data_IF_208387525721
#
_entry.id   IF_208387525721
#
_cell.length_a   1.000
_cell.length_b   1.000
_cell.length_c   1.000
_cell.angle_alpha   90.00
_cell.angle_beta   90.00
_cell.angle_gamma   90.00
#
_symmetry.space_group_name_H-M   'P 1'
#
loop_
_entity.id
_entity.type
_entity.pdbx_description
1 polymer ?
#
# COMPACT_ATOMS: atom_id res chain seq x y z
N UNK A 1 51.42 12.57 10.31
CA UNK A 1 50.65 13.54 9.85
C UNK A 1 49.28 12.83 9.22
N UNK A 2 49.63 11.38 8.60
CA UNK A 2 48.57 11.01 7.45
C UNK A 2 47.36 10.27 7.51
N UNK A 3 47.29 10.06 8.70
CA UNK A 3 46.48 9.17 10.09
C UNK A 3 44.88 9.75 9.87
N UNK A 4 44.67 11.17 10.26
CA UNK A 4 43.59 11.69 10.62
C UNK A 4 42.53 12.02 9.41
N UNK A 5 43.26 12.09 8.33
CA UNK A 5 42.15 12.54 6.72
C UNK A 5 41.56 11.40 6.29
N UNK A 6 41.62 10.02 6.82
CA UNK A 6 41.10 9.21 5.99
C UNK A 6 39.43 8.56 6.55
N UNK A 7 39.69 8.95 8.11
CA UNK A 7 38.20 8.71 9.38
C UNK A 7 37.70 9.69 8.68
N UNK A 8 37.64 11.02 8.52
CA UNK A 8 36.90 11.72 8.31
C UNK A 8 35.93 11.71 6.29
N UNK A 9 36.74 10.91 5.88
CA UNK A 9 35.87 11.04 4.47
C UNK A 9 35.09 9.26 4.36
N UNK A 10 35.51 8.74 5.67
CA UNK A 10 34.79 7.46 5.18
C UNK A 10 32.98 7.89 6.52
N UNK A 11 33.27 8.99 7.69
CA UNK A 11 31.84 9.11 7.56
C UNK A 11 31.01 10.55 7.19
N UNK A 12 31.54 10.87 5.93
CA UNK A 12 30.99 11.68 4.65
C UNK A 12 29.99 10.87 3.89
N UNK A 13 30.40 9.90 3.44
CA UNK A 13 29.96 8.52 2.77
C UNK A 13 28.84 7.97 3.41
N UNK A 14 28.56 7.83 4.42
CA UNK A 14 27.60 6.89 5.13
C UNK A 14 26.61 8.13 5.08
N UNK A 15 27.08 9.11 6.12
CA UNK A 15 26.01 10.52 6.32
C UNK A 15 25.33 10.64 4.83
N UNK A 16 25.84 10.28 3.93
CA UNK A 16 24.89 10.74 2.18
C UNK A 16 24.45 9.77 1.73
N UNK A 17 25.21 8.63 2.21
CA UNK A 17 23.79 7.47 1.86
C UNK A 17 22.33 7.38 2.31
N UNK A 18 22.52 7.77 3.94
CA UNK A 18 21.39 7.90 4.72
C UNK A 18 19.87 8.93 4.39
N UNK A 19 21.27 10.12 3.56
CA UNK A 19 20.23 10.97 3.49
C UNK A 19 19.78 10.70 2.14
N UNK A 20 20.23 10.07 0.89
CA UNK A 20 19.72 9.87 0.11
C UNK A 20 18.36 8.37 0.21
N UNK A 21 18.81 7.61 1.18
CA UNK A 21 17.66 6.81 1.26
C UNK A 21 16.80 7.15 2.21
N UNK A 22 16.82 7.77 2.83
CA UNK A 22 15.77 9.34 3.49
C UNK A 22 14.55 9.76 1.95
N UNK A 23 15.41 10.36 1.60
CA UNK A 23 14.59 11.02 0.36
C UNK A 23 14.11 10.10 -0.79
N UNK A 24 14.72 8.81 -1.04
CA UNK A 24 14.14 7.64 -2.13
C UNK A 24 12.32 7.38 -1.21
N UNK A 25 12.53 7.06 0.16
CA UNK A 25 11.43 6.66 0.96
C UNK A 25 10.34 7.87 0.93
N UNK A 26 10.57 9.94 0.40
CA UNK A 26 9.82 10.46 0.89
C UNK A 26 9.52 10.55 -0.17
N UNK A 27 9.91 10.50 -1.26
CA UNK A 27 9.71 10.35 -3.02
C UNK A 27 8.60 9.34 -3.06
N UNK A 28 8.96 8.39 -2.82
CA UNK A 28 7.96 6.93 -3.03
C UNK A 28 6.68 7.06 -2.26
N UNK A 29 6.71 7.86 -1.06
CA UNK A 29 5.44 8.24 0.14
C UNK A 29 4.81 9.14 -1.10
N UNK A 30 5.28 10.50 -1.42
CA UNK A 30 4.25 11.27 -2.13
C UNK A 30 3.94 10.97 -3.41
N UNK A 31 4.98 10.12 -4.21
CA UNK A 31 3.92 9.51 -5.40
C UNK A 31 2.96 8.49 -5.21
N UNK A 32 3.14 7.68 -4.03
CA UNK A 32 1.95 7.23 -3.79
C UNK A 32 0.69 7.62 -3.36
N UNK A 33 1.15 9.01 -2.89
CA UNK A 33 -0.58 9.97 -2.66
C UNK A 33 -0.75 10.47 -3.87
N UNK A 34 0.39 10.96 -4.83
CA UNK A 34 -0.27 10.89 -6.51
C UNK A 34 -1.03 10.15 -7.04
N UNK A 35 -0.10 9.11 -6.82
CA UNK A 35 -1.47 7.69 -7.83
C UNK A 35 -2.73 7.73 -7.38
N UNK A 36 -2.63 7.77 -5.80
CA UNK A 36 -4.18 7.95 -5.09
C UNK A 36 -5.34 8.90 -5.91
N UNK A 37 -4.41 10.13 -5.49
CA UNK A 37 -4.83 10.78 -6.07
C UNK A 37 -5.62 11.53 -7.38
N UNK A 38 -4.23 10.84 -8.37
CA UNK A 38 -4.67 10.69 -9.75
C UNK A 38 -5.85 9.68 -10.09
N UNK A 39 -5.94 8.93 -9.19
CA UNK A 39 -6.62 7.64 -9.70
C UNK A 39 -8.11 7.90 -9.19
N UNK A 40 -8.39 8.49 -8.59
CA UNK A 40 -9.41 9.11 -7.87
C UNK A 40 -9.85 10.37 -8.74
N UNK A 41 -9.32 11.50 -8.84
CA UNK A 41 -9.73 12.43 -10.09
C UNK A 41 -9.87 11.99 -11.62
N UNK A 42 -9.87 11.05 -12.01
CA UNK A 42 -10.24 9.95 -12.88
C UNK A 42 -11.47 10.23 -13.01
N UNK A 43 -12.46 10.72 -13.53
CA UNK A 43 -14.32 10.36 -13.87
C UNK A 43 -14.02 8.93 -14.91
N UNK A 44 -15.37 8.21 -14.49
CA UNK A 44 -16.07 7.13 -14.73
C UNK A 44 -15.04 5.98 -14.75
N UNK A 45 -13.62 5.93 -14.26
CA UNK A 45 -12.75 5.23 -13.68
C UNK A 45 -12.01 5.10 -12.43
N UNK A 46 -12.60 6.00 -11.68
CA UNK A 46 -12.24 6.01 -10.29
C UNK A 46 -12.51 4.75 -9.16
N UNK A 47 -12.09 4.15 -8.42
CA UNK A 47 -12.35 3.77 -7.56
C UNK A 47 -13.81 4.17 -7.04
N UNK A 48 -14.17 2.99 -6.87
CA UNK A 48 -16.04 3.62 -6.00
C UNK A 48 -15.89 4.31 -4.82
N UNK A 49 -16.95 4.99 -5.10
CA UNK A 49 -16.66 6.04 -3.54
C UNK A 49 -17.05 4.73 -2.22
N UNK A 50 -18.18 4.07 -2.35
CA UNK A 50 -18.38 3.04 -1.94
C UNK A 50 -17.33 2.01 -1.37
N UNK A 51 -16.09 1.64 -2.11
CA UNK A 51 -15.23 0.98 -1.59
C UNK A 51 -14.08 1.48 -1.12
N UNK A 52 -13.75 2.41 -1.96
CA UNK A 52 -12.98 3.36 -0.94
C UNK A 52 -12.85 3.87 0.42
N UNK A 53 -14.38 4.06 0.66
CA UNK A 53 -14.72 4.51 2.34
C UNK A 53 -15.09 3.50 2.84
N UNK A 54 -14.92 2.35 2.91
CA UNK A 54 -15.12 1.11 3.54
C UNK A 54 -13.91 0.54 3.77
N UNK A 55 -12.76 1.03 3.04
CA UNK A 55 -11.49 0.09 2.80
C UNK A 55 -11.23 0.36 4.35
N UNK A 56 -10.76 -1.21 4.68
CA UNK A 56 -9.95 -1.66 5.89
C UNK A 56 -8.46 -1.04 5.47
N UNK A 57 -7.81 -1.20 4.60
CA UNK A 57 -6.13 -1.05 4.78
C UNK A 57 -6.70 -0.52 3.04
N UNK A 58 -5.21 0.26 2.72
CA UNK A 58 -4.71 0.59 1.46
C UNK A 58 -3.76 0.31 1.22
N UNK A 59 -2.97 0.27 -0.06
CA UNK A 59 -2.09 0.26 -0.14
C UNK A 59 -1.66 0.59 -1.14
N UNK A 60 -0.45 1.29 -1.49
CA UNK A 60 -0.01 1.85 -3.39
C UNK A 60 0.98 1.72 -3.46
N UNK A 61 1.38 1.07 -4.89
CA UNK A 61 2.48 0.64 -5.35
C UNK A 61 3.13 1.31 -6.62
N UNK A 62 3.70 2.63 -5.76
CA UNK A 62 3.82 3.35 -7.25
C UNK A 62 5.01 2.69 -8.48
N UNK A 63 4.92 2.62 -9.69
CA UNK A 63 5.61 2.25 -10.47
C UNK A 63 6.18 0.95 -10.81
N UNK A 64 5.15 0.03 -10.40
CA UNK A 64 5.78 -1.38 -10.14
C UNK A 64 6.31 -1.92 -11.57
N UNK A 65 7.27 -2.70 -11.52
CA UNK A 65 8.14 -3.11 -12.85
C UNK A 65 7.07 -4.45 -12.83
N UNK A 66 7.01 -4.41 -14.04
CA UNK A 66 6.05 -6.01 -14.98
C UNK A 66 7.44 -6.47 -15.93
N UNK A 67 8.05 -7.21 -15.84
CA UNK A 67 8.75 -8.17 -16.93
C UNK A 67 8.44 -9.29 -17.32
N UNK A 68 8.27 -9.15 -18.77
CA UNK A 68 7.75 -10.57 -19.64
C UNK A 68 9.00 -11.34 -20.73
N UNK A 69 9.61 -11.99 -20.52
CA UNK A 69 9.80 -12.74 -22.10
C UNK A 69 9.89 -14.34 -21.61
N UNK A 70 8.84 -14.74 -22.35
CA UNK A 70 8.62 -16.12 -21.85
C UNK A 70 8.27 -16.33 -20.61
N UNK A 71 9.23 -15.91 -19.15
CA UNK A 71 8.67 -16.00 -18.11
C UNK A 71 8.63 -14.48 -17.86
N UNK A 72 7.72 -13.95 -16.53
CA UNK A 72 7.66 -13.06 -16.44
C UNK A 72 7.54 -12.59 -15.25
N UNK A 73 8.09 -11.54 -13.99
CA UNK A 73 8.39 -11.50 -13.23
C UNK A 73 7.40 -10.27 -12.27
N UNK A 74 7.32 -9.71 -11.70
CA UNK A 74 6.44 -8.44 -11.31
C UNK A 74 7.23 -7.70 -9.60
N UNK A 75 7.80 -6.95 -9.63
CA UNK A 75 8.79 -6.09 -8.87
C UNK A 75 8.35 -4.48 -8.05
N UNK A 76 7.67 -4.20 -7.01
CA UNK A 76 7.60 -3.12 -6.73
C UNK A 76 7.63 -2.59 -4.91
N UNK A 77 7.66 -1.66 -5.08
CA UNK A 77 7.99 -1.27 -3.66
C UNK A 77 6.83 -0.58 -3.33
N UNK A 78 6.47 0.21 -2.41
CA UNK A 78 4.86 1.00 -1.84
C UNK A 78 4.98 1.22 -0.39
N UNK A 79 3.52 1.56 0.16
CA UNK A 79 3.18 1.70 1.65
C UNK A 79 1.85 1.55 1.68
N UNK A 80 1.43 1.32 2.61
CA UNK A 80 0.32 0.30 3.31
C UNK A 80 -0.10 1.45 4.75
N UNK A 81 -0.78 1.63 4.54
CA UNK A 81 -2.04 1.97 5.80
C UNK A 81 -2.99 1.18 6.40
N UNK A 82 -3.82 0.78 7.47
CA UNK A 82 -4.71 0.32 7.87
C UNK A 82 -5.41 0.93 8.83
N UNK A 83 -7.05 1.27 8.98
CA UNK A 83 -7.96 1.48 9.82
C UNK A 83 -8.02 1.05 11.27
N UNK A 84 -7.13 1.77 12.34
CA UNK A 84 -6.90 1.51 13.40
C UNK A 84 -8.55 1.42 14.33
N UNK A 85 -8.68 0.60 15.71
CA UNK A 85 -9.82 0.59 15.96
C UNK A 85 -10.25 1.18 16.66
N UNK A 86 -9.92 3.01 16.63
CA UNK A 86 -10.41 4.04 16.69
C UNK A 86 -11.24 4.74 15.51
N UNK A 87 -11.00 4.16 14.26
CA UNK A 87 -10.97 4.36 12.77
C UNK A 87 -10.10 5.66 12.56
N UNK A 88 -9.42 5.81 13.23
CA UNK A 88 -8.06 6.52 11.83
C UNK A 88 -7.39 5.68 11.94
N UNK A 89 -6.65 6.36 10.71
CA UNK A 89 -5.83 5.72 9.62
C UNK A 89 -4.38 5.18 10.61
N UNK A 90 -3.93 4.07 10.61
CA UNK A 90 -2.43 3.98 10.83
C UNK A 90 -1.17 4.57 10.52
N UNK A 91 0.20 4.41 10.73
CA UNK A 91 0.94 5.27 10.77
C UNK A 91 1.72 4.19 9.45
N UNK A 92 2.81 4.52 8.34
CA UNK A 92 2.52 3.32 7.29
C UNK A 92 3.64 2.49 7.08
N UNK A 93 3.15 1.31 6.58
CA UNK A 93 4.36 0.84 6.36
C UNK A 93 4.92 0.34 5.21
N UNK A 94 5.88 0.32 5.09
CA UNK A 94 6.89 -0.17 3.92
C UNK A 94 6.30 -1.28 3.51
N UNK A 95 6.12 -1.98 2.22
CA UNK A 95 5.86 -3.04 1.50
C UNK A 95 6.80 -2.81 0.10
N UNK A 96 6.88 -4.31 0.15
CA UNK A 96 7.19 -5.22 -0.97
C UNK A 96 6.49 -5.83 -1.92
N UNK A 97 6.07 -5.49 -3.29
CA UNK A 97 5.37 -7.00 -3.64
C UNK A 97 6.31 -7.28 -4.89
N UNK A 98 6.49 -8.71 -5.15
CA UNK A 98 7.04 -9.75 -6.09
C UNK A 98 6.46 -10.98 -6.31
N UNK A 99 6.42 -11.11 -7.54
CA UNK A 99 5.51 -12.13 -7.66
C UNK A 99 6.20 -12.75 -9.36
N UNK A 100 5.61 -14.15 -9.77
CA UNK A 100 6.15 -14.79 -10.96
C UNK A 100 4.78 -14.35 -11.91
N UNK A 101 4.77 -14.23 -13.09
CA UNK A 101 3.92 -14.04 -14.16
C UNK A 101 4.40 -15.19 -15.36
N UNK A 102 2.97 -16.27 -15.85
CA UNK A 102 3.26 -16.48 -17.04
C UNK A 102 2.37 -15.80 -18.23
N UNK A 103 3.34 -15.58 -18.91
CA UNK A 103 2.50 -14.93 -20.50
C UNK A 103 3.64 -14.66 -21.59
N UNK A 104 2.92 -14.66 -22.70
CA UNK A 104 3.62 -14.40 -23.76
C UNK A 104 3.58 -13.04 -24.19
N UNK A 105 3.50 -11.97 -23.21
CA UNK A 105 3.87 -10.85 -23.63
C UNK A 105 5.50 -10.54 -23.56
N UNK A 106 6.02 -10.16 -24.70
CA UNK A 106 7.13 -9.25 -24.35
C UNK A 106 7.24 -8.03 -24.19
N UNK A 107 7.84 -7.78 -23.38
CA UNK A 107 8.03 -6.12 -22.69
C UNK A 107 8.28 -5.87 -20.94
N UNK A 108 8.36 -4.97 -20.83
CA UNK A 108 8.49 -4.13 -19.70
C UNK A 108 8.09 -2.90 -19.25
N UNK A 109 6.75 -2.94 -18.53
CA UNK A 109 6.06 -2.20 -18.23
C UNK A 109 6.11 -1.25 -16.38
N UNK A 110 6.02 -0.39 -16.54
CA UNK A 110 5.65 0.32 -15.73
C UNK A 110 4.24 0.13 -15.15
N UNK A 111 3.95 0.27 -14.00
CA UNK A 111 2.23 0.44 -13.71
C UNK A 111 2.30 0.61 -12.34
N UNK A 112 1.00 1.38 -12.08
CA UNK A 112 0.76 2.06 -10.47
C UNK A 112 -0.40 0.81 -10.14
N UNK A 113 -0.24 0.52 -9.15
CA UNK A 113 -0.87 -0.84 -8.28
C UNK A 113 -1.75 0.06 -7.15
N UNK A 114 -2.86 0.25 -7.06
CA UNK A 114 -3.68 0.19 -5.74
C UNK A 114 -4.45 -0.80 -5.33
N UNK A 115 -3.73 -1.18 -4.03
CA UNK A 115 -4.64 -2.62 -3.28
C UNK A 115 -5.37 -1.64 -2.51
N UNK A 116 -7.49 -2.46 -2.08
CA UNK A 116 -7.66 -2.14 -1.37
C UNK A 116 -8.31 -3.56 -0.61
N UNK A 117 -8.22 -3.70 0.86
CA UNK A 117 -8.38 -4.40 1.91
C UNK A 117 -9.68 -4.06 2.29
N UNK A 118 -11.05 -5.07 1.89
CA UNK A 118 -12.44 -4.62 1.89
C UNK A 118 -13.20 -5.30 3.14
N UNK A 119 -12.41 -6.45 4.03
CA UNK A 119 -13.01 -7.18 5.26
C UNK A 119 -11.98 -7.24 6.42
N UNK A 120 -12.56 -7.55 7.60
CA UNK A 120 -10.96 -7.89 8.16
C UNK A 120 -10.47 -9.02 8.34
N UNK A 121 -10.73 -10.22 7.55
CA UNK A 121 -9.79 -11.33 7.72
C UNK A 121 -8.75 -10.74 6.32
N UNK A 122 -9.08 -10.48 5.18
CA UNK A 122 -8.23 -9.65 4.25
C UNK A 122 -7.40 -8.30 5.06
N UNK A 123 -8.00 -7.48 5.92
CA UNK A 123 -6.89 -7.09 6.98
C UNK A 123 -5.64 -8.34 7.64
N UNK A 124 -6.29 -9.33 8.38
CA UNK A 124 -5.14 -9.89 9.27
C UNK A 124 -4.34 -10.33 8.21
N UNK A 125 -4.59 -11.14 7.63
CA UNK A 125 -3.41 -11.57 5.73
C UNK A 125 -2.48 -10.09 5.78
N UNK A 126 -3.16 -8.63 5.75
CA UNK A 126 -2.23 -7.95 5.49
C UNK A 126 -0.92 -7.32 6.89
N UNK A 127 -1.99 -7.49 7.87
CA UNK A 127 -1.01 -7.64 9.29
C UNK A 127 0.60 -8.66 9.68
N UNK A 128 0.36 -9.80 8.46
CA UNK A 128 1.47 -10.76 8.36
C UNK A 128 2.48 -10.07 7.76
N UNK A 129 3.74 -10.24 8.46
CA UNK A 129 4.91 -9.77 7.88
C UNK A 129 5.11 -10.09 6.45
N UNK A 130 4.16 -11.14 5.77
CA UNK A 130 3.97 -11.61 4.38
C UNK A 130 3.02 -12.33 4.09
N UNK A 131 2.34 -12.32 3.10
CA UNK A 131 1.23 -12.99 2.31
C UNK A 131 1.49 -13.18 1.38
N UNK A 132 0.38 -14.00 0.38
CA UNK A 132 1.02 -14.82 -1.11
C UNK A 132 -0.57 -14.55 -1.47
N UNK A 133 -0.72 -13.59 -2.29
CA UNK A 133 -2.16 -13.51 -3.08
C UNK A 133 -2.66 -14.52 -3.68
N UNK A 134 -3.95 -14.65 -3.96
CA UNK A 134 -4.66 -15.97 -4.63
C UNK A 134 -4.44 -17.12 -3.53
N UNK A 135 -3.34 -17.74 -2.57
CA UNK A 135 -3.17 -18.60 -1.70
C UNK A 135 -3.92 -18.19 -0.62
N UNK A 136 -2.68 -17.10 0.65
CA UNK A 136 -3.12 -16.70 1.36
C UNK A 136 -4.54 -15.91 1.50
N UNK A 137 -4.68 -14.89 0.53
CA UNK A 137 -5.62 -13.70 0.56
C UNK A 137 -6.50 -13.68 -0.44
N UNK A 138 -7.40 -14.03 -1.06
CA UNK A 138 -8.47 -13.68 -2.39
C UNK A 138 -8.57 -12.48 -2.92
N UNK A 139 -8.32 -12.28 -3.82
CA UNK A 139 -7.81 -11.08 -4.46
C UNK A 139 -8.81 -10.86 -6.26
N UNK A 140 -9.54 -9.96 -6.17
CA UNK A 140 -10.21 -9.90 -7.49
C UNK A 140 -9.83 -8.02 -8.18
N UNK A 141 -10.10 -8.15 -9.73
CA UNK A 141 -10.06 -7.30 -10.02
C UNK A 141 -11.40 -6.11 -9.47
N UNK A 142 -10.43 -4.83 -8.77
CA UNK A 142 -11.37 -3.71 -8.57
C UNK A 142 -12.78 -3.46 -9.84
N UNK A 143 -13.86 -3.09 -9.33
CA UNK A 143 -15.02 -2.37 -10.20
C UNK A 143 -14.23 -1.48 -10.06
N UNK A 144 -14.70 -0.19 -11.50
CA UNK A 144 -14.71 0.49 -11.88
C UNK A 144 -15.64 1.32 -12.27
N UNK A 145 -15.73 2.80 -12.39
CA UNK A 145 -16.84 3.67 -12.58
C UNK A 145 -17.86 3.66 -11.66
N UNK A 146 -18.41 4.88 -12.31
CA UNK A 146 -19.95 4.81 -11.30
C UNK A 146 -21.34 3.86 -11.32
N UNK A 147 -21.03 2.76 -12.45
CA UNK A 147 -21.74 1.72 -12.47
C UNK A 147 -21.92 0.89 -11.78
N UNK A 148 -20.56 0.46 -11.13
CA UNK A 148 -20.21 -0.39 -10.20
C UNK A 148 -20.70 -0.78 -9.04
N UNK A 149 -21.76 -0.55 -8.92
CA UNK A 149 -22.86 -0.92 -7.74
C UNK A 149 -23.93 -2.20 -8.34
N UNK A 150 -24.54 -2.41 -9.59
CA UNK A 150 -25.55 -3.57 -9.60
C UNK A 150 -24.80 -4.85 -10.01
N UNK A 151 -23.64 -5.10 -10.03
CA UNK A 151 -23.05 -6.63 -10.53
C UNK A 151 -21.72 -6.58 -9.57
N UNK A 152 -21.66 -6.13 -8.17
CA UNK A 152 -20.44 -6.11 -7.60
C UNK A 152 -20.20 -7.54 -6.43
N UNK A 153 -21.42 -7.68 -5.86
CA UNK A 153 -21.45 -8.81 -5.03
C UNK A 153 -20.79 -9.96 -4.81
N UNK A 154 -20.09 -10.38 -5.52
CA UNK A 154 -18.99 -11.20 -5.99
C UNK A 154 -17.80 -10.63 -5.40
N UNK A 155 -17.34 -9.71 -6.53
CA UNK A 155 -16.41 -8.93 -6.13
C UNK A 155 -15.91 -8.80 -4.50
N UNK A 156 -17.11 -7.59 -4.06
CA UNK A 156 -17.07 -7.37 -2.60
C UNK A 156 -16.61 -8.81 -1.46
N UNK A 157 -16.75 -9.72 -1.95
CA UNK A 157 -16.18 -11.05 -1.09
C UNK A 157 -15.17 -11.23 -1.02
N UNK A 158 -14.32 -10.65 -2.25
CA UNK A 158 -12.79 -10.61 -2.06
C UNK A 158 -12.12 -9.93 -1.36
N UNK A 159 -10.90 -10.41 -0.39
CA UNK A 159 -10.68 -9.79 0.45
C UNK A 159 -9.36 -8.43 0.14
N UNK A 160 -9.00 -8.20 -0.98
CA UNK A 160 -8.28 -7.83 -1.78
C UNK A 160 -8.85 -7.15 -2.93
N UNK A 161 -9.04 -5.71 -3.13
CA UNK A 161 -9.60 -5.14 -4.63
C UNK A 161 -8.32 -4.81 -5.53
N UNK A 162 -7.72 -4.88 -6.29
CA UNK A 162 -6.91 -4.29 -7.04
C UNK A 162 -7.23 -3.19 -8.25
N UNK A 163 -6.08 -2.67 -8.05
CA UNK A 163 -6.47 -1.28 -9.46
C UNK A 163 -5.44 -1.08 -9.96
N UNK A 164 -5.06 -1.64 -10.73
CA UNK A 164 -3.74 -0.51 -11.78
C UNK A 164 -3.93 0.14 -12.74
N UNK A 165 -3.11 1.07 -13.23
CA UNK A 165 -2.89 2.63 -13.98
C UNK A 165 -2.11 1.86 -14.80
N UNK A 166 -1.75 2.25 -16.22
CA UNK A 166 -0.50 2.01 -16.96
C UNK A 166 -0.80 2.82 -18.36
N UNK A 167 -0.14 3.98 -18.53
CA UNK A 167 0.21 4.73 -19.76
C UNK A 167 -1.07 5.74 -19.61
N UNK A 168 -2.04 6.10 -18.19
CA UNK A 168 -3.08 6.24 -18.18
C UNK A 168 -4.70 5.72 -18.37
N UNK A 169 -4.39 4.26 -18.72
CA UNK A 169 -5.37 3.59 -18.52
C UNK A 169 -5.34 2.48 -17.32
N UNK A 170 -6.45 2.52 -16.60
CA UNK A 170 -7.09 1.92 -15.58
C UNK A 170 -7.50 0.67 -16.34
N UNK A 171 -7.13 -0.66 -15.48
CA UNK A 171 -7.90 -1.84 -15.34
C UNK A 171 -8.02 -2.36 -14.23
N UNK A 172 -8.38 -3.34 -13.82
CA UNK A 172 -7.92 -4.54 -13.09
C UNK A 172 -7.17 -4.98 -13.11
N UNK A 173 -5.97 -5.57 -12.16
CA UNK A 173 -4.75 -6.65 -12.46
C UNK A 173 -5.06 -7.86 -11.86
N UNK A 174 -4.78 -9.02 -12.22
CA UNK A 174 -4.72 -10.19 -11.34
C UNK A 174 -3.20 -10.14 -10.62
N UNK A 175 -3.27 -10.54 -10.06
CA UNK A 175 -1.70 -10.62 -9.07
C UNK A 175 -1.43 -11.96 -8.03
N UNK A 176 -2.60 -12.62 -8.40
CA UNK A 176 -2.16 -14.41 -8.14
C UNK A 176 -0.92 -15.04 -8.37
N UNK A 177 -0.44 -15.44 -6.70
CA UNK A 177 1.27 -16.12 -6.95
C UNK A 177 1.83 -14.81 -6.36
N UNK A 178 1.89 -13.44 -6.54
CA UNK A 178 2.78 -12.45 -5.81
C UNK A 178 2.85 -12.53 -4.70
N UNK A 179 3.43 -12.10 -4.08
CA UNK A 179 4.01 -12.37 -2.02
C UNK A 179 4.43 -10.45 -1.80
N UNK A 180 3.26 -10.35 -0.90
CA UNK A 180 3.86 -9.24 -0.39
C UNK A 180 4.16 -9.00 0.64
N UNK A 181 5.66 -8.64 1.31
CA UNK A 181 6.30 -8.47 2.09
C UNK A 181 6.55 -7.04 2.88
N UNK A 182 6.75 -7.14 3.94
CA UNK A 182 7.52 -5.96 4.73
C UNK A 182 8.66 -5.48 3.92
N UNK A 183 8.91 -4.33 3.68
CA UNK A 183 10.45 -3.48 3.62
C UNK A 183 10.67 -2.96 4.98
N UNK A 184 11.79 -4.27 5.39
CA UNK A 184 12.15 -3.57 6.17
C UNK A 184 13.40 -3.18 6.97
N UNK A 185 14.22 -2.67 5.54
CA UNK A 185 15.25 -1.55 5.41
C UNK A 185 14.40 -0.21 5.54
N UNK A 186 13.66 0.31 4.71
CA UNK A 186 12.52 1.05 4.57
C UNK A 186 11.88 1.29 5.97
N UNK A 187 11.50 0.16 6.33
CA UNK A 187 10.87 0.65 7.85
C UNK A 187 12.18 1.29 9.12
N UNK A 188 13.16 0.87 8.30
CA UNK A 188 13.68 1.64 9.65
C UNK A 188 14.86 2.96 9.50
N UNK A 189 14.42 3.32 8.40
CA UNK A 189 14.58 4.62 7.90
C UNK A 189 13.38 5.63 7.89
N UNK A 190 12.47 5.11 7.81
CA UNK A 190 11.39 5.77 8.16
C UNK A 190 11.12 6.02 9.58
N UNK A 191 10.92 4.93 10.27
CA UNK A 191 10.81 4.69 12.14
C UNK A 191 12.34 5.13 13.03
N UNK A 192 13.55 5.23 12.07
CA UNK A 192 14.45 4.95 12.97
C UNK A 192 14.95 3.85 13.70
N UNK A 193 14.28 2.60 13.48
CA UNK A 193 14.19 1.31 14.33
C UNK A 193 13.53 0.56 13.32
N UNK A 194 13.74 -0.63 13.37
CA UNK A 194 12.52 -1.92 12.95
C UNK A 194 11.84 -1.62 13.74
N UNK A 195 10.08 -1.76 13.19
CA UNK A 195 9.00 -2.12 13.63
C UNK A 195 7.82 -3.21 13.15
N UNK A 196 7.83 -4.23 13.67
CA UNK A 196 6.88 -5.03 12.98
C UNK A 196 5.71 -4.43 12.51
N UNK A 197 5.09 -4.98 11.49
CA UNK A 197 4.52 -4.58 9.96
C UNK A 197 3.20 -4.37 11.14
N UNK A 198 2.66 -5.62 12.05
CA UNK A 198 1.45 -5.66 12.39
C UNK A 198 1.18 -4.56 13.63
N UNK A 199 2.30 -4.16 14.38
CA UNK A 199 2.49 -2.83 15.26
C UNK A 199 1.94 -1.25 14.68
N UNK A 200 2.60 -1.76 13.18
CA UNK A 200 2.77 -0.29 12.54
C UNK A 200 1.09 -0.12 12.11
N UNK A 201 1.04 -0.99 11.65
CA UNK A 201 -0.86 -0.94 11.07
C UNK A 201 -1.82 -1.17 11.91
N UNK A 202 -1.54 -1.91 12.80
CA UNK A 202 -2.15 -1.56 14.10
C UNK A 202 -2.43 -0.59 14.82
N UNK A 203 -1.92 0.48 14.65
CA UNK A 203 -2.21 1.97 15.34
C UNK A 203 -1.09 2.14 16.33
N UNK A 204 -0.56 1.27 16.66
CA UNK A 204 0.86 1.09 17.91
C UNK A 204 2.26 1.87 18.20
N UNK A 205 2.38 2.49 16.46
CA UNK A 205 3.30 3.67 16.53
C UNK A 205 2.96 4.64 16.50
N UNK A 206 3.76 5.85 16.21
CA UNK A 206 3.23 7.43 16.32
C UNK A 206 3.34 7.55 14.71
N UNK A 207 2.24 7.88 14.13
CA UNK A 207 2.72 8.40 12.49
C UNK A 207 4.21 9.18 12.71
N UNK A 208 5.03 8.99 11.44
CA UNK A 208 6.24 10.52 11.32
C UNK A 208 5.88 11.27 10.29
N UNK A 209 6.81 12.22 10.53
CA UNK A 209 6.60 13.42 9.45
C UNK A 209 5.70 13.06 7.90
N UNK A 210 6.97 12.06 7.74
CA UNK A 210 6.95 11.90 6.03
C UNK A 210 5.53 11.53 5.85
N UNK A 211 5.06 10.56 6.50
CA UNK A 211 3.47 10.19 6.13
C UNK A 211 2.30 11.07 5.64
N UNK A 212 2.64 12.16 6.03
CA UNK A 212 1.37 13.37 6.22
C UNK A 212 1.10 13.42 4.65
N UNK A 213 2.41 13.75 3.79
CA UNK A 213 1.51 13.44 2.46
C UNK A 213 0.18 12.26 2.03
N UNK A 214 0.26 10.72 1.75
CA UNK A 214 0.04 10.06 1.33
C UNK A 214 -1.52 9.92 2.58
N UNK A 215 -1.33 9.72 3.83
CA UNK A 215 -2.41 9.89 4.84
C UNK A 215 -3.54 11.09 4.91
N UNK A 216 -2.79 12.32 4.08
CA UNK A 216 -3.73 13.72 3.72
C UNK A 216 -5.04 13.06 2.65
N UNK A 217 -3.95 12.85 2.11
CA UNK A 217 -4.81 12.20 0.35
C UNK A 217 -5.51 11.00 0.88
N UNK A 218 -5.49 9.71 1.60
CA UNK A 218 -6.32 8.47 1.91
C UNK A 218 -7.25 8.95 2.70
N UNK A 219 -7.25 10.60 3.59
CA UNK A 219 -8.67 10.54 4.40
C UNK A 219 -9.09 12.10 3.63
N UNK A 220 -8.53 12.40 2.70
CA UNK A 220 -9.54 12.83 1.59
C UNK A 220 -10.47 12.44 0.85
N UNK A 221 -9.89 11.01 0.49
CA UNK A 221 -11.12 10.07 -0.35
C UNK A 221 -11.63 9.14 0.69
N UNK A 222 -11.51 8.91 1.89
CA UNK A 222 -11.84 8.20 2.70
C UNK A 222 -13.20 8.67 3.40
N UNK A 223 -12.50 9.64 4.34
CA UNK A 223 -13.23 10.37 5.31
C UNK A 223 -12.78 9.66 6.64
N UNK A 224 -13.06 10.32 7.90
CA UNK A 224 -12.51 10.41 9.23
C UNK A 224 -13.66 9.75 9.26
N UNK A 225 -14.06 8.25 9.46
CA UNK A 225 -14.77 7.26 10.46
C UNK A 225 -14.89 7.99 11.91
N UNK A 226 -15.81 8.50 12.16
CA UNK A 226 -16.23 8.72 13.98
C UNK A 226 -15.94 7.69 14.68
N UNK A 227 -15.52 7.10 15.87
CA UNK A 227 -15.95 5.88 16.39
C UNK A 227 -17.12 6.03 16.45
N UNK A 228 -17.84 5.03 16.40
CA UNK A 228 -18.79 4.25 16.34
C UNK A 228 -19.04 3.85 18.11
N UNK A 229 -18.68 5.18 19.22
CA UNK A 229 -18.99 4.75 20.46
C UNK A 229 -20.54 4.02 20.65
N UNK A 230 -20.68 3.08 20.63
CA UNK A 230 -21.48 1.78 21.32
C UNK A 230 -21.44 1.91 22.46
N UNK A 231 -22.49 2.41 23.43
CA UNK A 231 -22.36 2.57 24.84
C UNK A 231 -22.90 1.28 25.15
N UNK A 232 -22.36 0.71 25.97
CA UNK A 232 -22.28 -0.44 26.48
C UNK A 232 -23.95 -0.76 26.84
N UNK A 233 -24.66 -2.18 25.92
CA UNK A 233 -25.75 -2.30 26.34
C UNK A 233 -26.10 -2.72 27.98
N UNK A 234 -26.83 -1.75 28.80
CA UNK A 234 -27.37 -1.91 30.06
C UNK A 234 -27.74 -3.76 29.77
N UNK A 235 -27.12 -4.24 30.66
CA UNK A 235 -27.99 -5.57 30.83
C UNK A 235 -28.82 -4.85 31.97
N UNK A 236 -29.73 -5.30 31.39
CA UNK A 236 -31.64 -4.97 32.47
C UNK A 236 -31.80 -6.84 32.53
N UNK A 237 -31.58 -6.60 33.87
CA UNK A 237 -32.38 -7.58 34.63
C UNK A 237 -33.19 -8.92 33.97
#
# INVERSE_FOLDING_TARGET
MLTISVLLLIGAAWAADEDKDKSDIEKRIDNAAKVLDEIMATPDKAIPEKVISEAKCIAVIPSMVKIAVGFGGNHGKGVATCRTATGKWSGLAPITITGGSWGLQLGGQAVDLVMIVTNDEGMQHLLSSKFKIGADASAAAGPVGRDAGANTDWKMKAQLLTYSRARGIFAGIDLSGSVVTQDKDETRILYGKFVPFGDILAGKVRRTAMSHSFLSTVTKYTGEKKSENRPPSDMQR
#
